data_IF_622606944210
#
_entry.id   IF_622606944210
#
_cell.length_a   1.000
_cell.length_b   1.000
_cell.length_c   1.000
_cell.angle_alpha   90.00
_cell.angle_beta   90.00
_cell.angle_gamma   90.00
#
_symmetry.space_group_name_H-M   'P 1'
#
loop_
_entity.id
_entity.type
_entity.pdbx_description
1 polymer ?
#
# COMPACT_ATOMS: atom_id res chain seq x y z
N UNK A 1 9.69 14.72 -54.12
CA UNK A 1 9.21 12.66 -54.04
C UNK A 1 10.55 12.68 -52.92
N UNK A 2 9.44 12.94 -51.10
CA UNK A 2 8.77 11.77 -50.59
C UNK A 2 9.43 10.74 -50.01
N UNK A 3 9.66 10.09 -48.83
CA UNK A 3 8.85 10.67 -48.01
C UNK A 3 9.49 9.91 -46.46
N UNK A 4 9.09 10.63 -45.51
CA UNK A 4 9.18 10.24 -43.92
C UNK A 4 8.29 9.69 -43.63
N UNK A 5 8.02 8.82 -42.97
CA UNK A 5 6.91 7.85 -42.45
C UNK A 5 7.17 8.06 -41.06
N UNK A 6 6.67 8.99 -40.58
CA UNK A 6 6.50 9.25 -39.03
C UNK A 6 4.80 8.84 -38.67
N UNK A 7 5.40 7.53 -38.10
CA UNK A 7 4.15 6.64 -37.33
C UNK A 7 3.57 7.40 -35.82
N UNK A 8 3.02 8.48 -36.18
CA UNK A 8 1.97 8.98 -35.27
C UNK A 8 1.06 8.32 -34.52
N UNK A 9 1.35 7.35 -33.63
CA UNK A 9 0.14 6.93 -32.66
C UNK A 9 -0.02 8.02 -31.67
N UNK A 10 -0.61 8.27 -31.58
CA UNK A 10 -1.09 9.40 -30.60
C UNK A 10 -1.84 8.67 -29.42
N UNK A 11 -0.54 8.71 -28.52
CA UNK A 11 -1.47 8.54 -26.86
C UNK A 11 -2.94 9.01 -26.81
N UNK A 12 -3.93 7.52 -26.63
CA UNK A 12 -4.86 7.94 -25.82
C UNK A 12 -5.45 8.43 -24.76
N UNK A 13 -6.30 9.78 -24.76
CA UNK A 13 -6.58 10.87 -23.96
C UNK A 13 -7.33 10.12 -22.85
N UNK A 14 -6.25 9.61 -21.74
CA UNK A 14 -7.10 8.79 -20.71
C UNK A 14 -7.54 9.66 -19.69
N UNK A 15 -7.11 11.05 -19.81
CA UNK A 15 -7.95 12.31 -19.26
C UNK A 15 -9.17 12.58 -19.10
N UNK A 16 -10.07 12.50 -20.54
CA UNK A 16 -11.18 13.29 -20.93
C UNK A 16 -12.17 11.59 -20.39
N UNK A 17 -12.20 10.80 -20.04
CA UNK A 17 -12.96 9.84 -19.80
C UNK A 17 -13.28 9.74 -18.23
N UNK A 18 -12.14 10.47 -17.17
CA UNK A 18 -12.58 10.25 -16.04
C UNK A 18 -13.27 11.43 -15.79
N UNK A 19 -13.52 12.86 -16.35
CA UNK A 19 -14.54 13.53 -15.88
C UNK A 19 -15.45 13.17 -16.10
N UNK A 20 -15.95 12.21 -16.67
CA UNK A 20 -17.61 11.98 -17.50
C UNK A 20 -17.78 11.02 -16.10
N UNK A 21 -17.14 10.29 -15.13
CA UNK A 21 -17.74 9.23 -14.13
C UNK A 21 -17.92 10.41 -12.73
N UNK A 22 -16.89 11.26 -12.67
CA UNK A 22 -17.13 11.95 -11.58
C UNK A 22 -18.37 12.33 -10.94
N UNK A 23 -19.22 12.56 -11.42
CA UNK A 23 -20.74 13.13 -10.91
C UNK A 23 -20.97 11.53 -10.41
N UNK A 24 -21.37 10.46 -10.76
CA UNK A 24 -21.51 9.27 -10.64
C UNK A 24 -20.90 8.75 -9.55
N UNK A 25 -19.25 9.06 -9.45
CA UNK A 25 -18.43 8.99 -8.44
C UNK A 25 -18.71 9.44 -7.16
N UNK A 26 -19.00 10.83 -7.06
CA UNK A 26 -19.07 11.58 -6.21
C UNK A 26 -20.49 11.31 -5.56
N UNK A 27 -21.71 10.84 -6.09
CA UNK A 27 -22.91 10.30 -5.14
C UNK A 27 -22.54 8.97 -5.30
N UNK A 28 -21.78 8.01 -5.72
CA UNK A 28 -21.83 6.72 -4.47
C UNK A 28 -21.15 7.26 -3.27
N UNK A 29 -19.33 8.00 -3.37
CA UNK A 29 -18.86 7.88 -2.05
C UNK A 29 -19.63 9.19 -0.87
N UNK A 30 -20.55 10.07 -1.17
CA UNK A 30 -21.02 11.16 -0.42
C UNK A 30 -22.66 10.28 -0.21
N UNK A 31 -22.87 9.47 -1.10
CA UNK A 31 -24.34 8.82 -0.39
C UNK A 31 -24.32 7.15 -0.15
N UNK A 32 -23.54 6.28 -0.73
CA UNK A 32 -24.26 4.87 -0.77
C UNK A 32 -22.48 4.51 0.82
N UNK A 33 -21.80 4.87 0.39
CA UNK A 33 -20.06 3.93 0.81
C UNK A 33 -20.16 4.84 2.71
N UNK A 34 -20.89 5.43 2.84
CA UNK A 34 -20.74 5.96 4.37
C UNK A 34 -22.09 4.73 4.64
N UNK A 35 -22.83 4.66 4.44
CA UNK A 35 -24.07 4.20 4.88
C UNK A 35 -23.18 2.29 5.24
N UNK A 36 -23.01 1.56 4.26
CA UNK A 36 -22.38 0.62 4.42
C UNK A 36 -21.00 0.38 5.05
N UNK A 37 -19.83 1.22 5.26
CA UNK A 37 -18.47 1.12 5.69
C UNK A 37 -18.53 1.46 6.91
N UNK A 38 -17.90 0.56 7.95
CA UNK A 38 -18.06 0.68 9.60
C UNK A 38 -16.62 0.57 10.05
N UNK A 39 -15.33 1.10 9.15
CA UNK A 39 -14.32 1.15 9.06
C UNK A 39 -13.85 2.03 10.43
N UNK A 40 -14.61 3.03 10.50
CA UNK A 40 -14.01 4.02 12.12
C UNK A 40 -14.75 3.43 13.30
N UNK A 41 -15.42 2.27 12.99
CA UNK A 41 -16.28 1.92 14.77
C UNK A 41 -15.64 0.53 14.73
N UNK A 42 -14.97 -0.33 13.39
CA UNK A 42 -14.53 -1.52 13.84
C UNK A 42 -13.20 -1.21 13.91
N UNK A 43 -12.60 -0.05 13.70
CA UNK A 43 -11.06 0.41 14.32
C UNK A 43 -10.82 0.73 15.66
N UNK A 44 -11.69 0.62 15.98
CA UNK A 44 -11.25 0.98 17.85
C UNK A 44 -11.80 0.17 18.92
N UNK A 45 -11.90 -1.56 17.79
CA UNK A 45 -11.81 -2.59 18.25
C UNK A 45 -11.01 -3.83 18.29
N UNK A 46 -10.95 -4.43 19.36
CA UNK A 46 -9.97 -6.05 19.21
C UNK A 46 -10.75 -6.68 17.75
N UNK A 47 -9.13 -7.00 16.76
CA UNK A 47 -9.46 -7.65 15.77
C UNK A 47 -9.74 -8.93 16.06
N UNK A 48 -10.76 -9.79 15.55
CA UNK A 48 -11.26 -10.75 16.16
C UNK A 48 -11.89 -12.04 14.79
N UNK A 49 -11.41 -11.40 13.82
CA UNK A 49 -11.44 -12.17 12.52
C UNK A 49 -10.70 -12.95 12.00
N UNK A 50 -9.08 -13.63 12.33
CA UNK A 50 -8.16 -14.42 11.62
C UNK A 50 -8.16 -15.16 10.13
N UNK A 51 -9.24 -15.64 10.24
CA UNK A 51 -10.10 -16.86 9.45
C UNK A 51 -10.14 -15.94 8.16
N UNK A 52 -10.36 -14.93 8.01
CA UNK A 52 -10.53 -13.99 6.70
C UNK A 52 -9.22 -13.95 5.99
N UNK A 53 -8.18 -14.12 6.57
CA UNK A 53 -6.69 -13.95 6.12
C UNK A 53 -6.35 -15.02 5.13
N UNK A 54 -6.98 -15.33 4.06
CA UNK A 54 -6.99 -16.01 2.83
C UNK A 54 -6.47 -15.70 1.83
N UNK A 55 -5.97 -16.42 0.75
CA UNK A 55 -5.04 -16.17 -0.88
C UNK A 55 -6.45 -15.72 -1.56
N UNK A 56 -7.70 -16.26 -1.91
CA UNK A 56 -8.91 -16.64 -2.67
C UNK A 56 -8.40 -16.50 -4.00
N UNK A 57 -7.16 -16.92 -4.16
CA UNK A 57 -7.48 -17.71 -5.41
C UNK A 57 -8.09 -18.82 -6.33
N UNK A 58 -8.93 -19.48 -6.02
CA UNK A 58 -9.59 -20.15 -6.75
C UNK A 58 -11.14 -19.60 -6.82
N UNK A 59 -11.55 -18.33 -6.05
CA UNK A 59 -12.66 -17.69 -5.59
C UNK A 59 -13.29 -16.67 -7.07
N UNK A 60 -14.42 -17.08 -6.99
CA UNK A 60 -14.96 -16.16 -8.22
C UNK A 60 -15.74 -14.71 -7.55
N UNK A 61 -15.76 -14.66 -6.26
CA UNK A 61 -16.16 -13.38 -5.46
C UNK A 61 -15.16 -12.69 -5.45
N UNK A 62 -14.34 -12.86 -4.65
CA UNK A 62 -12.61 -11.97 -4.16
C UNK A 62 -12.20 -11.89 -5.27
N UNK A 63 -11.66 -11.03 -6.25
CA UNK A 63 -10.64 -10.94 -7.10
C UNK A 63 -9.29 -10.73 -6.80
N UNK A 64 -9.53 -10.24 -5.86
CA UNK A 64 -7.46 -9.91 -5.75
C UNK A 64 -7.87 -9.66 -3.82
N UNK A 65 -6.39 -10.37 -3.35
CA UNK A 65 -6.14 -10.22 -1.89
C UNK A 65 -4.38 -9.31 -1.90
N UNK A 66 -4.45 -9.28 -0.57
CA UNK A 66 -3.25 -8.24 -0.50
C UNK A 66 -2.77 -8.86 1.49
N UNK A 67 -1.19 -9.40 1.07
CA UNK A 67 -0.43 -9.31 1.99
C UNK A 67 0.24 -8.43 2.54
N UNK A 68 0.93 -7.89 3.20
CA UNK A 68 1.45 -6.08 3.65
C UNK A 68 2.06 -6.60 5.10
N UNK A 69 3.33 -6.51 5.34
CA UNK A 69 4.42 -6.53 6.47
C UNK A 69 5.45 -5.10 6.09
N UNK A 70 5.19 -4.09 7.07
CA UNK A 70 5.57 -2.83 7.43
C UNK A 70 6.63 -2.38 8.18
N UNK A 71 7.92 -2.46 7.89
CA UNK A 71 8.91 -1.83 9.42
C UNK A 71 9.00 -0.65 9.09
N UNK A 72 8.22 0.29 9.81
CA UNK A 72 8.63 1.67 9.22
C UNK A 72 9.61 2.67 9.71
N UNK A 73 10.32 1.92 10.81
CA UNK A 73 11.31 2.59 11.04
C UNK A 73 12.47 1.73 11.78
N UNK A 74 13.28 1.80 10.70
CA UNK A 74 14.78 0.76 10.77
C UNK A 74 15.82 1.79 11.13
N UNK A 75 17.10 1.66 11.52
CA UNK A 75 18.34 2.06 11.56
C UNK A 75 18.88 2.85 10.00
N UNK A 76 19.48 3.97 9.97
CA UNK A 76 20.02 4.04 8.42
C UNK A 76 21.17 2.74 8.29
N UNK A 77 21.46 2.17 6.84
CA UNK A 77 20.90 2.94 5.35
C UNK A 77 19.39 2.57 5.27
N UNK A 78 18.33 1.29 5.85
CA UNK A 78 17.56 0.43 6.08
C UNK A 78 15.99 1.36 5.80
N UNK A 79 15.75 2.13 7.19
CA UNK A 79 15.10 3.16 7.38
C UNK A 79 13.49 2.82 7.21
N UNK A 80 13.43 1.74 6.45
CA UNK A 80 12.40 0.52 6.55
C UNK A 80 12.27 -0.17 5.90
N UNK A 81 11.46 -1.33 6.04
CA UNK A 81 11.49 -2.35 5.05
C UNK A 81 10.31 -2.95 4.64
N UNK A 82 9.50 -2.84 3.29
CA UNK A 82 8.75 -3.54 2.71
C UNK A 82 8.23 -4.45 2.51
N UNK A 83 7.00 -5.75 2.53
CA UNK A 83 7.00 -6.89 1.59
C UNK A 83 5.26 -6.75 1.50
N UNK A 84 5.21 -6.20 0.40
CA UNK A 84 3.66 -6.05 -0.85
C UNK A 84 3.75 -6.75 -1.42
N UNK A 85 2.35 -7.40 -0.93
CA UNK A 85 1.55 -8.60 -2.20
C UNK A 85 0.50 -8.11 -2.31
N UNK A 86 0.74 -8.60 -4.05
CA UNK A 86 -1.34 -8.80 -4.33
C UNK A 86 -1.24 -9.94 -5.05
N UNK A 87 -2.21 -10.59 -4.54
CA UNK A 87 -2.47 -12.00 -5.30
C UNK A 87 -4.14 -11.70 -6.17
N UNK A 88 -3.88 -11.66 -7.73
CA UNK A 88 -4.98 -11.32 -8.30
C UNK A 88 -4.78 -9.77 -8.57
N UNK A 89 -5.13 -9.18 -9.75
CA UNK A 89 -5.18 -8.50 -10.69
C UNK A 89 -6.19 -7.71 -9.88
N UNK A 90 -5.82 -6.11 -9.53
CA UNK A 90 -7.08 -5.54 -9.15
C UNK A 90 -7.96 -5.23 -9.46
N UNK A 91 -8.31 -4.61 -10.88
CA UNK A 91 -9.19 -3.84 -11.80
C UNK A 91 -9.12 -2.80 -11.29
N UNK A 92 -8.31 -2.20 -10.63
CA UNK A 92 -7.96 -0.37 -10.47
C UNK A 92 -6.98 0.51 -10.99
N UNK A 93 -7.62 1.40 -11.96
CA UNK A 93 -5.85 2.13 -12.14
C UNK A 93 -4.65 2.18 -11.24
N UNK A 94 -4.45 2.52 -9.89
CA UNK A 94 -3.62 2.68 -9.59
C UNK A 94 -2.88 1.38 -9.48
N UNK A 95 -3.26 0.45 -9.34
CA UNK A 95 -2.82 -0.96 -9.20
C UNK A 95 -2.03 -1.77 -9.95
N UNK A 96 -2.95 -1.92 -11.19
CA UNK A 96 -2.47 -2.93 -12.43
C UNK A 96 -1.72 -2.06 -13.00
N UNK A 97 -0.48 -3.23 -13.23
CA UNK A 97 0.41 -3.35 -14.43
C UNK A 97 0.23 -4.69 -15.40
N UNK A 98 -0.94 -3.97 -15.95
CA UNK A 98 -1.52 -5.28 -17.27
C UNK A 98 -0.24 -5.76 -18.11
N UNK A 99 1.41 -4.87 -18.33
CA UNK A 99 2.12 -5.91 -18.76
C UNK A 99 2.23 -6.63 -17.95
N UNK A 100 2.30 -6.82 -16.75
CA UNK A 100 3.02 -8.06 -15.89
C UNK A 100 1.83 -9.24 -15.65
N UNK A 101 0.23 -8.71 -16.30
CA UNK A 101 -0.69 -10.03 -15.91
C UNK A 101 -0.71 -11.36 -16.80
N UNK A 102 -0.54 -12.04 -15.81
CA UNK A 102 -0.37 -13.13 -16.49
C UNK A 102 -1.49 -14.08 -16.99
N UNK A 103 -1.34 -15.05 -17.99
CA UNK A 103 -2.26 -15.66 -19.05
C UNK A 103 -3.68 -15.60 -18.27
N UNK A 104 -4.17 -16.01 -17.60
CA UNK A 104 -5.39 -15.56 -16.73
C UNK A 104 -4.95 -14.27 -15.34
N UNK A 105 -5.40 -13.16 -16.02
CA UNK A 105 -4.71 -11.96 -15.09
C UNK A 105 -5.91 -11.88 -13.63
N UNK A 106 -6.25 -13.01 -13.49
CA UNK A 106 -6.70 -12.96 -12.00
C UNK A 106 -5.98 -14.44 -11.16
N UNK A 107 -4.84 -15.11 -11.85
CA UNK A 107 -3.75 -15.76 -11.29
C UNK A 107 -2.40 -14.65 -11.00
N UNK A 108 -2.48 -13.01 -11.65
CA UNK A 108 -1.24 -12.03 -11.72
C UNK A 108 -0.98 -12.07 -10.30
N UNK A 109 0.44 -13.10 -9.44
CA UNK A 109 0.35 -12.63 -8.29
C UNK A 109 1.78 -11.22 -8.50
N UNK A 110 2.04 -10.19 -7.51
CA UNK A 110 2.97 -9.79 -7.22
C UNK A 110 3.95 -9.20 -5.76
N UNK A 111 4.95 -9.49 -5.99
CA UNK A 111 5.75 -9.04 -4.50
C UNK A 111 6.86 -7.53 -4.80
N UNK A 112 6.30 -6.95 -3.64
CA UNK A 112 7.32 -5.87 -3.89
C UNK A 112 8.03 -5.98 -2.40
N UNK A 113 9.28 -5.91 -2.20
CA UNK A 113 10.23 -5.58 -1.21
C UNK A 113 11.02 -4.96 -1.17
N UNK A 114 11.52 -4.42 -0.41
CA UNK A 114 12.74 -3.21 -0.33
C UNK A 114 12.35 -2.58 0.68
N UNK A 115 13.83 -2.14 1.39
CA UNK A 115 14.33 -0.68 1.67
C UNK A 115 14.72 0.03 1.55
N UNK A 116 15.44 1.86 2.20
CA UNK A 116 16.11 2.62 1.79
C UNK A 116 17.23 2.53 1.59
N UNK A 117 17.73 1.17 2.03
CA UNK A 117 19.43 0.73 1.13
C UNK A 117 19.77 0.82 -0.44
N UNK A 118 20.88 0.91 -0.45
CA UNK A 118 20.87 0.98 -2.10
C UNK A 118 21.38 -0.20 -2.37
N UNK A 119 20.32 -0.31 -3.39
CA UNK A 119 19.79 -1.83 -4.20
C UNK A 119 19.33 -2.89 -3.44
N UNK A 120 18.78 -2.17 -2.41
CA UNK A 120 17.38 -3.13 -1.59
C UNK A 120 16.38 -3.06 -2.34
N UNK A 121 15.83 -3.52 -3.24
CA UNK A 121 14.53 -3.31 -4.40
C UNK A 121 14.23 -4.73 -4.79
N UNK A 122 13.34 -5.71 -4.46
CA UNK A 122 12.64 -6.57 -5.40
C UNK A 122 11.43 -6.31 -5.65
N UNK A 123 11.10 -6.76 -7.01
CA UNK A 123 9.97 -6.48 -7.82
C UNK A 123 9.35 -7.39 -8.50
N UNK A 124 9.00 -8.18 -8.69
CA UNK A 124 8.42 -9.63 -9.10
C UNK A 124 6.94 -9.59 -9.76
N UNK A 125 6.35 -10.37 -11.00
CA UNK A 125 5.42 -10.79 -11.17
C UNK A 125 5.65 -12.33 -11.24
N UNK A 126 4.20 -13.20 -10.95
CA UNK A 126 4.58 -14.48 -10.88
C UNK A 126 2.68 -14.90 -11.63
N UNK A 127 2.94 -15.99 -11.78
CA UNK A 127 1.58 -16.76 -12.48
C UNK A 127 1.14 -17.75 -11.17
N UNK A 128 0.43 -17.17 -10.17
CA UNK A 128 0.06 -17.81 -9.28
C UNK A 128 -0.67 -19.16 -9.09
N UNK A 129 -1.14 -19.82 -10.34
CA UNK A 129 -1.26 -20.98 -10.29
C UNK A 129 0.06 -22.25 -10.64
N UNK A 130 1.25 -21.45 -11.69
CA UNK A 130 1.73 -22.60 -11.49
C UNK A 130 3.05 -21.87 -10.94
N UNK A 131 3.88 -20.75 -10.74
CA UNK A 131 4.73 -20.28 -9.74
C UNK A 131 4.40 -20.30 -8.56
N UNK A 132 3.23 -20.44 -8.06
CA UNK A 132 3.36 -20.16 -6.57
C UNK A 132 2.30 -20.73 -5.44
N UNK A 133 2.75 -21.22 -4.44
CA UNK A 133 1.86 -22.28 -3.59
C UNK A 133 1.24 -21.99 -2.29
N UNK A 134 0.02 -21.37 -2.09
CA UNK A 134 -0.79 -20.51 -1.88
C UNK A 134 -1.71 -21.86 -0.92
N UNK A 135 -1.86 -21.86 0.27
CA UNK A 135 -2.47 -22.72 1.54
C UNK A 135 -4.16 -21.91 1.22
N UNK A 136 -5.37 -22.87 1.10
CA UNK A 136 -6.54 -22.36 1.08
C UNK A 136 -7.15 -21.61 2.55
N UNK A 137 -6.34 -22.02 3.53
CA UNK A 137 -6.53 -21.46 4.96
C UNK A 137 -5.81 -19.86 5.04
N UNK A 138 -5.11 -19.82 4.36
CA UNK A 138 -4.03 -18.93 4.24
C UNK A 138 -2.93 -19.03 5.08
N UNK A 139 -2.55 -20.36 5.88
CA UNK A 139 -1.32 -20.40 7.01
C UNK A 139 -0.23 -20.74 6.08
N UNK A 140 -0.20 -20.97 4.93
CA UNK A 140 1.53 -20.51 4.32
C UNK A 140 1.12 -19.60 2.50
N UNK A 141 1.82 -18.66 2.48
CA UNK A 141 1.88 -17.94 1.35
C UNK A 141 3.21 -17.75 0.38
N UNK A 142 3.05 -18.58 -0.44
CA UNK A 142 5.04 -18.63 -0.90
C UNK A 142 4.64 -18.33 -2.49
N UNK A 143 5.52 -17.37 -2.69
CA UNK A 143 5.47 -16.79 -3.96
C UNK A 143 6.87 -16.89 -4.84
N UNK A 144 7.12 -18.27 -5.74
CA UNK A 144 8.18 -19.12 -5.88
C UNK A 144 9.31 -18.92 -5.18
N UNK A 145 10.34 -19.07 -4.98
CA UNK A 145 11.57 -19.16 -4.19
C UNK A 145 12.28 -17.94 -3.74
N UNK A 146 11.47 -16.69 -3.62
CA UNK A 146 11.40 -15.69 -3.17
C UNK A 146 10.89 -15.07 -1.94
N UNK A 147 9.57 -15.28 -1.42
CA UNK A 147 9.06 -15.36 -0.67
C UNK A 147 8.31 -16.34 0.03
N UNK A 148 7.95 -16.45 1.25
CA UNK A 148 6.78 -17.03 1.95
C UNK A 148 6.87 -16.69 3.60
N UNK A 149 5.48 -16.04 3.36
CA UNK A 149 4.59 -15.62 4.82
C UNK A 149 3.69 -16.82 5.64
N UNK A 150 3.90 -17.37 6.47
CA UNK A 150 3.65 -18.13 7.10
C UNK A 150 2.71 -17.11 8.45
N UNK A 151 1.35 -17.90 8.14
CA UNK A 151 0.18 -17.14 9.31
C UNK A 151 -0.43 -18.17 10.45
N UNK A 152 -0.20 -17.95 11.61
CA UNK A 152 -0.80 -19.00 12.79
C UNK A 152 -0.90 -17.42 13.30
N UNK A 153 -1.90 -16.30 13.39
CA UNK A 153 -2.47 -15.41 13.89
C UNK A 153 -2.28 -16.30 15.70
N UNK A 154 -2.01 -14.90 16.25
CA UNK A 154 -1.36 -13.80 16.00
C UNK A 154 0.25 -13.88 15.82
N UNK A 155 0.44 -15.44 15.54
CA UNK A 155 1.77 -15.31 15.26
C UNK A 155 2.15 -15.52 13.55
N UNK A 156 3.22 -14.42 12.85
CA UNK A 156 3.48 -14.78 12.06
C UNK A 156 5.29 -14.93 11.19
N UNK A 157 5.46 -15.60 10.45
CA UNK A 157 7.08 -15.60 9.86
C UNK A 157 7.28 -15.15 8.43
N UNK A 158 8.23 -14.46 8.19
CA UNK A 158 8.45 -13.85 6.92
C UNK A 158 9.68 -14.03 6.36
N UNK A 159 9.87 -14.83 5.14
CA UNK A 159 11.19 -15.05 5.20
C UNK A 159 11.65 -14.75 3.64
N UNK A 160 12.13 -13.79 3.31
CA UNK A 160 12.38 -13.03 1.68
C UNK A 160 13.79 -13.67 1.29
N UNK A 161 14.00 -13.82 0.27
CA UNK A 161 15.26 -14.63 -0.39
C UNK A 161 15.28 -13.50 -1.65
N UNK A 162 15.94 -12.52 -1.60
CA UNK A 162 16.10 -11.58 -2.94
C UNK A 162 17.58 -11.83 -3.28
N UNK A 163 17.48 -10.98 -4.76
CA UNK A 163 19.07 -11.21 -5.34
C UNK A 163 20.01 -10.45 -4.74
N UNK A 164 19.87 -8.97 -3.87
CA UNK A 164 20.37 -8.20 -2.96
C UNK A 164 20.44 -8.09 -1.81
N UNK A 165 19.44 -8.46 -0.90
CA UNK A 165 19.16 -9.08 0.30
C UNK A 165 18.13 -9.70 0.57
N UNK A 166 18.41 -10.10 2.10
CA UNK A 166 17.60 -11.56 2.10
C UNK A 166 16.51 -10.85 3.91
N UNK A 167 15.64 -11.04 3.88
CA UNK A 167 15.06 -11.11 5.23
C UNK A 167 14.33 -12.26 5.61
N UNK A 168 14.55 -12.44 7.30
CA UNK A 168 13.96 -13.55 8.29
C UNK A 168 13.31 -12.88 9.31
N UNK A 169 11.81 -12.84 9.64
CA UNK A 169 11.15 -11.76 10.60
C UNK A 169 10.22 -13.07 11.40
N UNK A 170 10.38 -13.10 12.89
CA UNK A 170 9.11 -13.66 13.31
C UNK A 170 8.21 -12.34 14.22
N UNK A 171 7.15 -12.18 13.95
CA UNK A 171 6.26 -11.34 14.12
C UNK A 171 5.26 -11.71 15.08
N UNK A 172 4.53 -10.83 16.30
CA UNK A 172 4.01 -11.14 16.80
C UNK A 172 2.80 -9.76 16.41
N UNK A 173 1.62 -10.20 16.35
CA UNK A 173 0.31 -8.94 16.01
C UNK A 173 0.04 -8.97 17.38
N UNK A 174 -0.46 -7.78 17.57
CA UNK A 174 -1.59 -7.02 19.01
C UNK A 174 -3.28 -7.33 18.13
N UNK A 175 -4.10 -7.50 19.06
CA UNK A 175 -5.36 -7.23 18.60
C UNK A 175 -6.12 -5.88 17.96
N UNK A 176 -5.09 -5.05 17.41
CA UNK A 176 -5.44 -3.24 17.69
C UNK A 176 -5.47 -3.58 16.09
N UNK A 177 -6.47 -3.41 15.79
CA UNK A 177 -6.65 -3.35 13.81
C UNK A 177 -6.97 -2.21 13.63
N UNK A 178 -6.74 -1.46 12.62
CA UNK A 178 -7.02 -0.16 11.80
C UNK A 178 -7.80 -0.71 10.47
N UNK A 179 -8.68 -0.38 10.42
CA UNK A 179 -9.54 -0.90 8.86
C UNK A 179 -9.43 0.19 7.91
N UNK A 180 -9.00 0.39 7.12
CA UNK A 180 -8.88 1.54 6.18
C UNK A 180 -10.17 1.09 5.19
N UNK A 181 -10.58 0.16 5.39
CA UNK A 181 -12.35 -0.17 4.75
C UNK A 181 -12.83 -1.29 5.31
N UNK A 182 -14.09 -1.02 5.40
CA UNK A 182 -14.40 -2.45 6.10
C UNK A 182 -16.13 -2.34 5.73
N UNK A 183 -16.39 -3.60 4.56
CA UNK A 183 -17.56 -3.65 3.73
C UNK A 183 -18.12 -4.55 3.14
N UNK A 184 -19.18 -4.62 2.56
CA UNK A 184 -19.46 -6.33 2.07
C UNK A 184 -18.52 -6.75 0.63
N UNK A 185 -18.29 -5.76 -0.12
CA UNK A 185 -17.20 -5.44 -1.12
C UNK A 185 -15.59 -5.30 -0.64
N UNK A 186 -15.88 -4.69 0.21
CA UNK A 186 -13.91 -4.50 0.46
C UNK A 186 -13.48 -4.84 2.06
N UNK A 187 -12.53 -5.52 2.46
CA UNK A 187 -12.32 -5.40 3.78
C UNK A 187 -10.57 -5.35 3.44
N UNK A 188 -10.16 -3.86 4.03
CA UNK A 188 -8.73 -3.79 4.72
C UNK A 188 -8.29 -3.62 5.72
N UNK A 189 -7.05 -4.16 6.34
CA UNK A 189 -7.22 -3.97 7.83
C UNK A 189 -5.65 -3.87 7.77
N UNK A 190 -5.14 -3.07 9.06
CA UNK A 190 -3.68 -2.97 9.25
C UNK A 190 -3.95 -3.62 10.66
N UNK A 191 -3.05 -4.59 10.96
CA UNK A 191 -3.14 -4.75 12.80
C UNK A 191 -1.39 -4.29 13.25
N UNK A 192 -1.07 -3.96 14.23
CA UNK A 192 -0.21 -3.60 14.99
C UNK A 192 0.61 -4.51 15.41
N UNK A 193 1.51 -4.64 15.38
CA UNK A 193 2.24 -6.08 15.76
C UNK A 193 4.02 -5.80 15.88
N UNK A 194 4.56 -6.54 16.46
CA UNK A 194 6.22 -5.90 16.98
C UNK A 194 7.04 -7.44 16.03
N UNK A 195 8.10 -6.79 15.49
CA UNK A 195 8.94 -8.01 14.47
C UNK A 195 10.10 -8.15 15.24
N UNK A 196 11.17 -9.36 15.30
CA UNK A 196 12.26 -9.47 15.71
C UNK A 196 13.25 -10.22 14.60
N UNK A 197 13.74 -10.02 14.11
CA UNK A 197 14.99 -10.67 13.21
C UNK A 197 15.65 -10.54 12.63
N UNK A 198 16.47 -10.67 11.24
CA UNK A 198 17.39 -10.34 10.78
C UNK A 198 16.95 -9.67 9.03
N UNK A 199 17.57 -8.65 8.47
CA UNK A 199 17.75 -8.31 7.17
C UNK A 199 19.28 -8.49 6.95
N UNK A 200 19.53 -9.06 5.45
CA UNK A 200 21.29 -9.84 5.66
C UNK A 200 21.56 -9.32 4.42
N UNK A 201 22.41 -8.68 3.68
CA UNK A 201 22.66 -8.08 3.11
C UNK A 201 24.35 -8.86 2.48
N UNK A 202 25.04 -8.39 1.37
CA UNK A 202 27.12 -8.65 1.31
C UNK A 202 27.39 -7.59 2.34
N UNK A 203 26.55 -6.96 2.78
CA UNK A 203 27.58 -5.87 3.48
C UNK A 203 27.38 -6.53 4.94
N UNK A 204 26.44 -7.40 5.22
CA UNK A 204 26.44 -8.39 6.63
C UNK A 204 24.89 -8.02 7.02
N UNK A 205 25.30 -9.08 8.04
CA UNK A 205 23.66 -8.92 8.43
C UNK A 205 23.28 -8.03 8.90
N UNK A 206 22.34 -7.07 9.47
CA UNK A 206 21.65 -6.66 10.58
C UNK A 206 20.40 -6.70 11.10
N UNK A 207 20.46 -7.39 12.42
CA UNK A 207 19.30 -8.03 13.90
C UNK A 207 18.67 -6.86 14.06
N UNK A 208 17.12 -6.88 13.39
CA UNK A 208 16.52 -5.94 14.01
C UNK A 208 15.25 -6.55 15.06
N UNK A 209 14.92 -5.78 15.92
CA UNK A 209 13.42 -5.73 16.96
C UNK A 209 12.88 -4.06 16.72
N UNK A 210 11.79 -4.31 16.66
CA UNK A 210 10.55 -3.14 15.75
C UNK A 210 9.44 -3.44 16.09
N UNK A 211 8.69 -2.27 15.99
CA UNK A 211 7.35 -2.09 15.74
C UNK A 211 6.82 -2.12 14.28
N UNK A 212 6.06 -2.80 13.83
CA UNK A 212 5.87 -3.19 12.80
C UNK A 212 4.32 -3.22 12.36
N UNK A 213 3.62 -3.67 11.21
CA UNK A 213 2.58 -4.03 10.83
C UNK A 213 2.43 -5.15 9.80
N UNK A 214 1.12 -5.76 10.29
CA UNK A 214 0.91 -6.98 9.24
C UNK A 214 -0.47 -6.20 8.69
N UNK A 215 -0.83 -6.17 7.51
CA UNK A 215 -2.00 -6.02 6.72
C UNK A 215 -2.46 -6.88 5.96
N UNK A 216 -3.58 -6.71 5.43
CA UNK A 216 -4.07 -7.72 5.13
C UNK A 216 -6.19 -7.01 4.39
N UNK A 217 -5.46 -7.54 2.96
CA UNK A 217 -7.17 -7.12 1.92
C UNK A 217 -8.19 -8.16 1.18
N UNK A 218 -8.81 -7.93 0.91
CA UNK A 218 -9.55 -8.76 -0.05
C UNK A 218 -10.64 -7.90 -0.55
N UNK A 219 -10.91 -7.79 -2.10
CA UNK A 219 -11.75 -6.88 -2.70
C UNK A 219 -12.43 -7.96 -4.15
N UNK A 220 -13.64 -7.39 -3.74
CA UNK A 220 -14.40 -7.85 -4.89
C UNK A 220 -14.59 -7.33 -6.54
N UNK A 221 -13.97 -7.00 -7.47
CA UNK A 221 -13.99 -6.07 -8.58
C UNK A 221 -14.43 -6.89 -9.78
N UNK A 222 -14.27 -6.08 -11.08
CA UNK A 222 -14.99 -6.71 -11.83
C UNK A 222 -14.02 -7.25 -12.59
N UNK A 223 -12.66 -7.93 -12.18
CA UNK A 223 -11.57 -7.73 -12.89
C UNK A 223 -11.75 -9.57 -12.55
N UNK A 224 -12.85 -10.47 -11.52
CA UNK A 224 -13.35 -11.56 -11.01
C UNK A 224 -14.12 -11.93 -12.20
N UNK A 225 -14.78 -11.43 -12.95
CA UNK A 225 -15.88 -11.73 -14.11
C UNK A 225 -15.05 -12.26 -15.52
N UNK A 226 -13.66 -11.99 -15.83
CA UNK A 226 -12.95 -12.16 -16.56
C UNK A 226 -11.76 -12.47 -16.68
N UNK A 227 -10.59 -12.98 -17.32
CA UNK A 227 -9.71 -13.87 -17.49
C UNK A 227 -8.94 -12.70 -18.02
N UNK A 228 -8.82 -12.14 -18.64
CA UNK A 228 -8.34 -10.92 -19.27
C UNK A 228 -8.31 -9.84 -18.37
N UNK A 229 -7.04 -8.63 -18.37
CA UNK A 229 -6.46 -7.81 -17.78
C UNK A 229 -8.33 -6.64 -17.82
N UNK A 230 -8.68 -6.43 -16.85
CA UNK A 230 -9.37 -5.12 -17.50
C UNK A 230 -8.85 -3.75 -18.31
N UNK A 231 -9.80 -3.43 -19.78
CA UNK A 231 -8.98 -2.38 -20.03
C UNK A 231 -9.43 -1.58 -19.37
N UNK A 232 -8.42 0.19 -19.91
CA UNK A 232 -8.31 1.20 -18.75
C UNK A 232 -9.49 1.75 -18.70
N UNK A 233 -10.33 1.66 -19.58
CA UNK A 233 -11.97 2.41 -19.16
C UNK A 233 -12.93 1.47 -18.24
N UNK A 234 -12.57 0.47 -17.92
CA UNK A 234 -12.98 -0.56 -17.66
C UNK A 234 -12.89 -0.61 -16.32
N UNK A 235 -11.75 -0.68 -15.46
CA UNK A 235 -11.21 -0.24 -14.50
C UNK A 235 -11.86 0.62 -12.81
N UNK A 236 -11.83 0.15 -12.20
CA UNK A 236 -12.24 1.25 -11.15
C UNK A 236 -11.30 2.25 -10.71
N UNK A 237 -11.60 3.33 -10.69
CA UNK A 237 -11.02 4.97 -11.11
C UNK A 237 -10.77 5.12 -10.21
N UNK A 238 -9.81 4.50 -8.82
CA UNK A 238 -9.05 4.70 -8.44
C UNK A 238 -7.36 4.95 -9.13
N UNK A 239 -7.48 6.87 -8.82
CA UNK A 239 -5.98 7.45 -9.87
C UNK A 239 -5.39 8.07 -8.98
N UNK A 240 -5.75 8.08 -7.27
CA UNK A 240 -4.50 8.70 -6.84
C UNK A 240 -4.73 8.01 -5.24
N UNK A 241 -3.31 7.39 -4.69
CA UNK A 241 -3.24 6.54 -3.57
C UNK A 241 -1.73 7.13 -2.98
N UNK A 242 -1.76 7.27 -1.95
CA UNK A 242 -0.70 7.80 -0.60
C UNK A 242 -1.05 6.81 0.56
N UNK A 243 0.03 5.97 1.18
CA UNK A 243 -0.08 5.67 2.09
C UNK A 243 1.26 5.96 3.02
N UNK A 244 1.19 6.23 4.69
CA UNK A 244 2.07 6.60 5.25
C UNK A 244 1.79 5.82 6.47
N UNK A 245 3.15 5.28 6.81
CA UNK A 245 3.38 5.05 8.66
C UNK A 245 4.36 5.28 9.13
N UNK A 246 4.20 6.25 10.29
CA UNK A 246 4.82 7.05 10.89
C UNK A 246 4.83 6.07 12.56
N UNK A 247 6.36 5.68 12.92
CA UNK A 247 6.30 5.25 14.25
C UNK A 247 6.49 6.87 15.02
N UNK A 248 5.86 7.41 15.93
CA UNK A 248 5.81 8.57 16.54
C UNK A 248 7.06 8.67 17.78
N UNK A 249 6.42 7.35 18.51
CA UNK A 249 7.62 6.99 19.50
C UNK A 249 7.32 5.79 19.94
N UNK A 250 7.89 5.31 20.86
CA UNK A 250 8.11 3.78 21.30
C UNK A 250 6.78 2.58 21.56
N UNK A 251 5.56 3.90 21.60
CA UNK A 251 3.89 3.36 22.03
C UNK A 251 3.27 3.69 20.75
N UNK A 252 3.29 4.80 20.13
CA UNK A 252 2.24 5.73 19.08
C UNK A 252 2.18 5.00 17.39
N UNK A 253 2.04 4.51 16.83
CA UNK A 253 2.13 4.77 15.58
C UNK A 253 0.71 5.05 15.25
N UNK A 254 1.19 5.98 13.32
CA UNK A 254 0.58 6.95 12.97
C UNK A 254 0.12 5.82 11.95
N UNK A 255 -1.11 6.09 11.19
CA UNK A 255 -1.05 5.71 9.57
C UNK A 255 -2.07 6.85 9.26
N UNK A 256 -1.55 7.36 8.03
CA UNK A 256 -2.39 7.87 7.09
C UNK A 256 -2.43 7.81 5.83
N UNK A 257 -3.66 7.96 5.30
CA UNK A 257 -4.22 7.91 4.02
C UNK A 257 -4.82 9.07 3.39
N UNK A 258 -4.60 8.88 2.03
CA UNK A 258 -5.94 9.62 0.41
C UNK A 258 -5.63 8.63 -0.24
N UNK A 259 -6.66 8.32 -0.42
CA UNK A 259 -7.37 7.53 -1.72
C UNK A 259 -8.44 8.52 -2.56
N UNK A 260 -8.17 8.66 -3.65
CA UNK A 260 -9.00 9.33 -4.70
C UNK A 260 -9.36 8.98 -5.66
N UNK A 261 -10.44 8.81 -6.42
CA UNK A 261 -11.11 8.19 -7.34
C UNK A 261 -11.56 9.82 -8.21
N UNK A 262 -11.38 9.51 -9.45
CA UNK A 262 -11.49 10.00 -10.67
C UNK A 262 -11.59 11.99 -9.85
N UNK A 263 -10.26 12.38 -9.28
CA UNK A 263 -10.46 13.10 -8.74
C UNK A 263 -11.40 13.88 -7.56
N UNK A 264 -11.94 12.96 -6.83
CA UNK A 264 -12.63 12.80 -5.58
C UNK A 264 -11.94 12.23 -4.41
N UNK A 265 -12.05 12.68 -3.49
CA UNK A 265 -11.45 12.26 -1.77
C UNK A 265 -12.35 11.17 -1.48
N UNK A 266 -12.20 9.65 -1.90
CA UNK A 266 -12.57 8.20 -1.54
C UNK A 266 -11.73 7.95 0.04
N UNK A 267 -11.19 8.64 0.28
CA UNK A 267 -10.85 8.03 1.63
C UNK A 267 -9.73 9.40 2.19
N UNK A 268 -9.90 10.04 3.45
CA UNK A 268 -8.73 10.49 3.74
C UNK A 268 -8.91 10.86 5.24
N UNK A 269 -7.78 9.94 5.67
CA UNK A 269 -8.09 9.59 7.36
C UNK A 269 -6.88 9.18 7.75
N UNK A 270 -6.72 9.19 9.26
CA UNK A 270 -5.93 9.33 10.17
C UNK A 270 -5.86 8.38 11.59
N UNK A 271 -5.28 7.30 11.66
CA UNK A 271 -5.02 5.90 12.50
C UNK A 271 -4.21 6.61 13.73
N UNK A 272 -4.34 6.82 14.67
CA UNK A 272 -3.16 6.75 15.93
C UNK A 272 -3.55 5.26 16.80
N UNK A 273 -2.44 4.55 16.82
CA UNK A 273 -3.04 3.38 17.80
C UNK A 273 -1.76 2.94 18.59
N UNK A 274 -1.63 2.54 19.49
CA UNK A 274 -0.99 2.09 20.56
C UNK A 274 -0.72 0.86 20.98
N UNK A 275 0.56 0.49 21.70
CA UNK A 275 0.50 -1.11 21.74
C UNK A 275 0.11 -1.62 22.81
N UNK A 276 -0.78 -0.93 23.80
CA UNK A 276 -1.37 -0.82 24.62
C UNK A 276 -2.90 -1.09 24.22
N UNK A 277 -3.45 -1.12 23.15
CA UNK A 277 -4.23 -1.58 22.57
C UNK A 277 -5.49 0.08 22.49
N UNK A 278 -5.23 0.72 22.76
CA UNK A 278 -6.11 1.60 22.68
C UNK A 278 -5.74 2.71 20.61
N UNK A 279 -7.08 2.96 20.11
CA UNK A 279 -7.39 3.48 19.07
C UNK A 279 -8.13 4.57 18.68
N UNK A 280 -7.42 5.53 17.64
CA UNK A 280 -8.55 6.75 17.60
C UNK A 280 -8.40 6.60 15.76
N UNK A 281 -9.87 7.00 15.55
CA UNK A 281 -10.03 7.24 14.38
C UNK A 281 -10.33 8.77 13.45
N UNK A 282 -9.32 9.52 12.86
CA UNK A 282 -9.95 10.70 12.40
C UNK A 282 -10.11 11.12 11.09
N UNK A 283 -11.42 12.33 11.13
CA UNK A 283 -11.15 12.57 9.39
C UNK A 283 -11.22 14.24 8.97
N UNK A 284 -10.74 14.85 10.16
CA UNK A 284 -10.31 16.22 10.39
C UNK A 284 -8.86 15.91 9.67
N UNK A 285 -8.50 15.98 8.39
CA UNK A 285 -7.32 15.29 8.05
C UNK A 285 -7.37 16.30 6.93
N UNK A 286 -5.77 17.21 6.60
CA UNK A 286 -5.31 17.85 5.80
C UNK A 286 -3.71 17.14 5.63
N UNK A 287 -4.13 17.12 4.04
CA UNK A 287 -2.66 16.57 3.31
C UNK A 287 -2.57 17.26 2.04
N UNK A 288 -1.08 18.23 2.42
CA UNK A 288 -0.76 19.06 1.07
C UNK A 288 0.67 18.03 0.46
N UNK A 289 0.77 18.38 -0.82
CA UNK A 289 1.96 18.12 -1.21
C UNK A 289 2.84 19.55 -1.66
N UNK A 290 3.43 20.13 -0.80
CA UNK A 290 4.13 21.96 -0.38
C UNK A 290 5.15 22.20 -2.37
N UNK A 291 5.93 20.85 -2.22
CA UNK A 291 6.53 20.65 -3.44
C UNK A 291 6.89 19.10 -4.08
N UNK A 292 6.89 19.11 -5.48
CA UNK A 292 7.06 18.09 -6.13
C UNK A 292 8.59 18.31 -6.66
N UNK A 293 9.05 17.11 -6.75
CA UNK A 293 10.56 16.79 -7.56
C UNK A 293 10.41 17.74 -8.76
N UNK A 294 11.86 18.13 -9.22
CA UNK A 294 12.05 18.82 -10.49
C UNK A 294 11.48 18.16 -11.78
N UNK A 295 11.98 16.22 -11.36
CA UNK A 295 11.74 15.77 -12.49
C UNK A 295 10.69 14.94 -12.32
N UNK A 296 10.21 14.70 -13.70
CA UNK A 296 9.06 13.28 -13.59
C UNK A 296 9.71 11.88 -13.25
N UNK A 297 9.34 11.13 -12.25
CA UNK A 297 9.63 10.23 -12.43
C UNK A 297 9.35 8.90 -12.97
N UNK A 298 9.92 7.87 -13.37
CA UNK A 298 9.69 7.63 -15.35
C UNK A 298 9.69 6.26 -14.75
N UNK A 299 9.08 5.17 -14.79
CA UNK A 299 8.89 3.83 -14.90
C UNK A 299 9.75 3.09 -16.19
N UNK A 300 9.66 1.72 -15.45
CA UNK A 300 10.02 0.59 -16.26
C UNK A 300 9.24 0.80 -17.89
N UNK A 301 8.09 1.07 -17.97
CA UNK A 301 7.15 1.24 -18.77
C UNK A 301 7.23 2.54 -19.86
N UNK A 302 8.32 3.88 -19.14
CA UNK A 302 7.82 4.69 -19.72
C UNK A 302 7.34 6.04 -19.37
N UNK A 303 6.15 5.50 -18.20
CA UNK A 303 5.14 6.50 -17.35
C UNK A 303 5.67 7.32 -16.75
N UNK A 304 5.34 8.48 -16.91
CA UNK A 304 6.05 9.52 -16.22
C UNK A 304 4.91 10.18 -14.66
N UNK A 305 5.46 9.92 -13.92
CA UNK A 305 4.56 10.43 -12.48
C UNK A 305 5.15 11.75 -11.93
N UNK A 306 4.32 12.40 -11.63
CA UNK A 306 5.06 13.24 -10.55
C UNK A 306 5.17 12.67 -8.72
N UNK A 307 6.06 12.89 -8.58
CA UNK A 307 6.37 12.49 -6.76
C UNK A 307 6.79 13.98 -5.83
N UNK A 308 6.06 13.84 -4.88
CA UNK A 308 6.79 14.96 -3.78
C UNK A 308 8.03 14.79 -3.21
N UNK A 309 8.36 15.94 -3.24
CA UNK A 309 9.60 16.37 -2.63
C UNK A 309 8.92 16.27 -0.91
N UNK A 310 8.61 17.43 -0.58
CA UNK A 310 7.70 17.98 0.65
C UNK A 310 6.43 18.17 0.58
N UNK A 311 6.14 17.45 1.60
CA UNK A 311 4.55 17.26 2.07
C UNK A 311 3.93 17.38 3.17
N UNK A 312 3.02 17.77 3.81
CA UNK A 312 3.00 18.26 5.17
C UNK A 312 1.49 17.37 5.14
N UNK A 313 1.43 17.21 6.26
CA UNK A 313 0.09 16.83 7.07
C UNK A 313 -0.47 17.30 8.14
N UNK A 314 -1.85 17.44 8.50
CA UNK A 314 -1.88 18.28 9.77
C UNK A 314 -3.27 17.21 10.04
N UNK A 315 -3.68 16.72 11.55
CA UNK A 315 -4.94 15.45 12.07
C UNK A 315 -5.57 16.86 12.92
N UNK A 316 -6.32 16.61 13.40
CA UNK A 316 -6.97 17.73 14.41
C UNK A 316 -8.11 16.55 14.57
N UNK A 317 -9.07 17.30 16.08
CA UNK A 317 -9.76 16.38 17.00
C UNK A 317 -10.56 17.88 17.58
N UNK A 318 -12.03 17.70 17.19
CA UNK A 318 -12.43 18.76 17.44
C UNK A 318 -12.12 20.12 16.97
N UNK A 319 -11.54 20.46 16.52
CA UNK A 319 -10.69 21.66 15.79
C UNK A 319 -8.99 21.89 16.57
N UNK A 320 -8.71 20.87 17.11
CA UNK A 320 -7.32 20.93 17.81
C UNK A 320 -6.54 20.22 17.18
N UNK A 321 -5.53 20.91 16.62
CA UNK A 321 -4.16 20.05 16.00
C UNK A 321 -3.88 19.02 17.06
N UNK A 322 -3.87 17.91 16.35
CA UNK A 322 -3.22 16.30 17.54
C UNK A 322 -2.09 16.43 16.55
N UNK A 323 -2.02 16.55 15.71
CA UNK A 323 -0.63 16.09 14.68
C UNK A 323 -0.17 16.80 13.95
N UNK A 324 0.50 17.21 13.63
CA UNK A 324 1.17 18.12 12.49
C UNK A 324 2.61 17.96 12.03
N UNK A 325 3.18 17.68 10.72
CA UNK A 325 4.37 17.76 10.52
C UNK A 325 4.27 17.98 8.95
N UNK A 326 5.58 18.79 8.40
CA UNK A 326 6.19 18.39 7.21
C UNK A 326 7.67 17.31 7.14
N UNK A 327 7.48 17.13 5.99
CA UNK A 327 8.40 15.65 5.73
C UNK A 327 8.75 16.18 4.31
N UNK A 328 10.38 15.80 4.39
CA UNK A 328 10.89 15.95 2.79
C UNK A 328 11.42 14.22 2.55
N UNK A 329 11.28 14.10 1.41
CA UNK A 329 11.74 12.84 0.74
C UNK A 329 12.88 13.03 0.41
N UNK A 330 13.42 12.03 0.91
CA UNK A 330 15.01 12.15 0.90
C UNK A 330 15.66 10.57 0.84
N UNK A 331 15.15 9.65 0.30
CA UNK A 331 15.37 8.13 -0.04
C UNK A 331 14.88 7.77 -1.59
N UNK A 332 15.48 6.45 -2.02
CA UNK A 332 15.51 6.68 -3.52
C UNK A 332 14.13 5.74 -3.25
N UNK A 333 13.19 6.57 -4.67
CA UNK A 333 11.99 5.78 -5.20
C UNK A 333 12.26 4.38 -5.43
N UNK A 334 11.54 3.62 -4.79
CA UNK A 334 11.48 2.04 -5.47
C UNK A 334 10.30 1.73 -6.27
N UNK A 335 10.36 1.37 -7.20
CA UNK A 335 8.99 1.28 -8.06
C UNK A 335 8.32 -0.08 -7.98
N UNK A 336 7.23 -0.48 -7.84
CA UNK A 336 6.11 -1.39 -7.91
C UNK A 336 5.31 -2.02 -7.18
N UNK A 337 4.75 -0.73 -6.62
CA UNK A 337 3.30 -0.67 -5.69
C UNK A 337 2.13 -0.12 -6.69
N UNK A 338 1.71 -0.78 -7.49
CA UNK A 338 1.30 -0.80 -8.57
C UNK A 338 1.76 0.05 -9.23
N UNK A 339 1.38 0.99 -10.02
CA UNK A 339 2.39 2.01 -11.12
C UNK A 339 3.35 2.70 -10.12
N UNK A 340 2.90 2.57 -8.99
CA UNK A 340 3.70 4.14 -8.61
C UNK A 340 4.90 3.48 -7.28
N UNK A 341 5.30 3.89 -6.32
CA UNK A 341 6.44 4.04 -5.62
C UNK A 341 6.29 3.81 -3.79
N UNK A 342 7.53 3.57 -3.55
CA UNK A 342 7.33 3.43 -2.12
C UNK A 342 8.89 4.23 -1.78
N UNK A 343 8.83 4.40 -0.73
CA UNK A 343 10.39 4.95 -0.16
C UNK A 343 10.33 5.66 1.40
N UNK A 344 11.29 6.45 1.91
CA UNK A 344 10.51 6.97 3.24
C UNK A 344 11.42 8.73 3.07
N UNK A 345 10.93 9.32 4.53
CA UNK A 345 11.06 10.70 4.74
C UNK A 345 11.92 11.01 5.79
N UNK A 346 12.02 12.35 6.15
CA UNK A 346 12.53 12.65 7.15
C UNK A 346 11.51 13.74 7.59
N UNK A 347 10.94 13.43 8.84
CA UNK A 347 9.80 14.64 9.46
C UNK A 347 9.73 15.66 10.48
N UNK A 348 9.67 17.08 10.31
CA UNK A 348 9.80 17.75 11.97
C UNK A 348 8.30 18.21 12.35
N UNK A 349 7.93 18.18 13.25
CA UNK A 349 6.71 18.42 13.38
C UNK A 349 6.30 18.56 15.24
N UNK A 350 5.02 18.36 15.49
CA UNK A 350 4.30 17.70 17.01
C UNK A 350 3.23 17.17 16.68
N UNK A 351 3.20 16.64 18.05
CA UNK A 351 2.12 15.79 18.71
C UNK A 351 1.65 15.72 20.08
N UNK A 352 0.16 15.72 19.89
CA UNK A 352 -0.28 16.68 21.22
C UNK A 352 0.39 18.01 22.11
N UNK A 353 1.06 18.36 20.84
CA UNK A 353 1.70 19.68 20.77
C UNK A 353 3.39 19.73 21.40
N UNK A 354 3.81 18.52 22.09
CA UNK A 354 5.17 18.34 21.61
C UNK A 354 5.89 18.13 20.89
N UNK A 355 7.27 18.21 20.39
CA UNK A 355 8.05 18.17 19.31
C UNK A 355 8.54 16.47 19.20
N UNK A 356 8.03 16.35 18.03
CA UNK A 356 8.44 15.04 17.16
C UNK A 356 8.99 15.47 15.81
N UNK A 357 10.15 14.39 15.31
CA UNK A 357 11.07 14.07 14.75
C UNK A 357 11.73 12.77 14.20
N UNK A 358 11.52 12.51 13.00
CA UNK A 358 12.21 11.28 12.53
C UNK A 358 12.19 10.63 11.04
N UNK A 359 11.95 9.60 11.11
CA UNK A 359 11.78 8.83 9.53
C UNK A 359 9.91 8.11 9.35
N UNK A 360 9.69 8.17 8.56
CA UNK A 360 8.49 7.62 7.89
C UNK A 360 8.38 6.64 6.68
N UNK A 361 7.59 6.05 6.31
CA UNK A 361 7.37 5.27 5.08
C UNK A 361 6.04 5.96 4.38
N UNK A 362 6.46 5.59 3.21
CA UNK A 362 5.22 5.99 1.93
C UNK A 362 5.44 5.32 0.59
N UNK A 363 4.09 5.34 0.85
CA UNK A 363 3.59 4.56 -0.46
C UNK A 363 2.90 6.17 -1.43
N UNK A 364 3.37 5.93 -2.44
CA UNK A 364 2.83 6.87 -3.85
C UNK A 364 2.31 6.47 -4.74
N UNK A 365 1.09 6.78 -5.21
CA UNK A 365 0.65 6.30 -6.85
C UNK A 365 -0.35 7.78 -6.70
N UNK A 366 0.51 8.57 -8.38
CA UNK A 366 -0.21 9.37 -8.61
C UNK A 366 -0.73 8.97 -10.42
N UNK A 367 -1.79 8.73 -10.94
CA UNK A 367 -2.24 8.67 -11.92
C UNK A 367 -3.36 9.95 -12.39
N UNK A 368 -3.20 10.81 -11.70
CA UNK A 368 -4.14 11.80 -12.06
C UNK A 368 -3.51 12.77 -13.27
N UNK A 369 -2.23 12.51 -14.00
CA UNK A 369 -1.55 13.32 -14.70
C UNK A 369 -2.10 13.30 -16.30
#
# INVERSE_FOLDING_TARGET
MTGQTVDRSDPVPATRSRRLWRPAVRALLDGALPLIDKRMAESVRPFDRPDMMRPHLASRKFAWTHYGIFVPRLPGPLRYLNTMTLIGATGTVVFDNDYLAAPDARNTATVLSSTAAPGHHFYRAYDAADECAFEEDGSRIAFGDNLIIENSYPNFRVTGRYDSFDVDLEIVATDQASWFVRNPVYDHVSLLAQCSGTIASPDGPVSISAPCTVEYARCMTPQSLTRRALPESWKLPADFFTYQIVQLDDRHQLLLTDVRASGVTACKLAYIRTVDGSAKVFDDVEFDVLEYADALHVDPQGREMRVPRVLRWQVRDYGRTVVEFEAEIDSEWRYGHGKGYVGAYTYRGSFDGASINGTGYIEWVDCEV
#
